data_IF_880391511138
#
_entry.id   IF_880391511138
#
_cell.length_a   1.000
_cell.length_b   1.000
_cell.length_c   1.000
_cell.angle_alpha   90.00
_cell.angle_beta   90.00
_cell.angle_gamma   90.00
#
_symmetry.space_group_name_H-M   'P 1'
#
loop_
_entity.id
_entity.type
_entity.pdbx_description
1 polymer ?
#
# COMPACT_ATOMS: atom_id res chain seq x y z
N UNK A 1 -0.04 2.57 -1.21
CA UNK A 1 0.66 1.90 -2.21
C UNK A 1 0.19 2.77 -3.86
N UNK A 2 0.86 3.43 -4.07
CA UNK A 2 0.75 4.34 -5.29
C UNK A 2 0.91 3.72 -6.73
N UNK A 3 0.29 3.96 -7.67
CA UNK A 3 -0.73 3.18 -8.72
C UNK A 3 1.06 3.22 -9.61
N UNK A 4 1.29 1.82 -9.87
CA UNK A 4 2.37 1.92 -10.98
C UNK A 4 1.73 1.57 -11.82
N UNK A 5 2.11 1.77 -13.55
CA UNK A 5 1.65 2.01 -14.48
C UNK A 5 1.19 0.18 -15.34
N UNK A 6 0.09 -0.46 -15.58
CA UNK A 6 -0.02 -1.68 -15.86
C UNK A 6 -0.13 -3.07 -14.89
N UNK A 7 -0.58 -2.05 -13.80
CA UNK A 7 -1.05 -3.15 -12.52
C UNK A 7 -2.38 -1.98 -11.89
N UNK A 8 -3.50 -3.08 -11.79
CA UNK A 8 -4.26 -2.60 -11.16
C UNK A 8 -4.46 -2.11 -9.82
N UNK A 9 -5.14 -0.85 -9.13
CA UNK A 9 -5.18 0.06 -8.24
C UNK A 9 -6.27 0.06 -7.87
N UNK A 10 -6.67 -0.77 -6.58
CA UNK A 10 -7.83 -0.92 -6.35
C UNK A 10 -8.27 0.17 -4.70
N UNK A 11 -7.33 0.43 -4.02
CA UNK A 11 -7.71 0.86 -2.91
C UNK A 11 -8.43 -0.09 -1.84
N UNK A 12 -8.73 -1.19 -2.19
CA UNK A 12 -10.38 -1.94 -1.77
C UNK A 12 -11.12 -1.77 -1.71
N UNK A 13 -11.48 -0.44 -2.89
CA UNK A 13 -12.88 -0.71 -3.38
C UNK A 13 -13.12 -1.04 -4.33
N UNK A 14 -14.72 -1.62 -4.30
CA UNK A 14 -15.08 -2.94 -5.15
C UNK A 14 -15.23 -2.07 -6.95
N UNK A 15 -15.35 -0.66 -6.59
CA UNK A 15 -15.32 0.31 -7.80
C UNK A 15 -14.25 0.34 -8.40
N UNK A 16 -13.22 0.01 -8.12
CA UNK A 16 -11.68 -0.26 -8.39
C UNK A 16 -11.17 -1.11 -8.58
N UNK A 17 -12.05 -2.23 -8.77
CA UNK A 17 -11.33 -3.85 -8.98
C UNK A 17 -10.49 -3.88 -10.09
N UNK A 18 -10.98 -3.52 -11.18
CA UNK A 18 -9.95 -3.10 -12.75
C UNK A 18 -9.75 -2.37 -12.98
N UNK A 19 -9.61 -1.02 -12.09
CA UNK A 19 -8.83 0.25 -12.22
C UNK A 19 -7.72 -0.24 -13.02
N UNK A 20 -6.98 0.17 -13.86
CA UNK A 20 -5.48 0.56 -13.89
C UNK A 20 -5.13 1.86 -14.84
N UNK A 21 -4.35 2.17 -14.15
CA UNK A 21 -3.60 3.49 -13.86
C UNK A 21 -3.19 4.13 -15.32
N UNK A 22 -3.35 5.26 -15.94
CA UNK A 22 -2.79 5.23 -17.42
C UNK A 22 -1.25 6.13 -16.78
N UNK A 23 -0.80 6.16 -15.76
CA UNK A 23 0.59 7.00 -15.53
C UNK A 23 1.12 6.31 -14.15
N UNK A 24 2.25 6.37 -13.90
CA UNK A 24 2.78 6.28 -12.59
C UNK A 24 2.84 7.25 -11.71
N UNK A 25 2.55 6.94 -10.53
CA UNK A 25 3.32 8.17 -9.59
C UNK A 25 4.68 8.44 -9.37
N UNK A 26 4.50 9.62 -9.10
CA UNK A 26 6.13 10.15 -8.74
C UNK A 26 7.16 9.49 -8.78
N UNK A 27 6.29 8.34 -6.97
CA UNK A 27 7.60 7.23 -6.54
C UNK A 27 7.89 6.39 -7.48
N UNK A 28 6.91 5.66 -7.81
CA UNK A 28 6.95 4.72 -8.71
C UNK A 28 7.85 4.67 -10.03
N UNK A 29 7.32 5.94 -10.63
CA UNK A 29 8.64 5.97 -12.13
C UNK A 29 9.73 6.79 -11.46
N UNK A 30 9.89 7.46 -10.08
CA UNK A 30 11.36 7.44 -9.39
C UNK A 30 11.89 6.13 -9.33
N UNK A 31 11.53 5.03 -8.94
CA UNK A 31 11.59 3.64 -8.37
C UNK A 31 11.99 2.79 -9.34
N UNK A 32 11.74 2.87 -10.71
CA UNK A 32 11.49 1.91 -12.06
C UNK A 32 12.45 3.32 -12.83
N UNK A 33 13.09 4.25 -12.28
CA UNK A 33 14.08 4.81 -12.90
C UNK A 33 15.30 4.52 -12.34
N UNK A 34 15.22 3.93 -11.12
CA UNK A 34 16.67 4.17 -10.24
C UNK A 34 17.22 2.36 -10.29
N UNK A 35 16.11 1.42 -11.42
CA UNK A 35 16.27 0.08 -11.48
C UNK A 35 15.82 -0.75 -10.27
N UNK A 36 14.42 -0.18 -9.95
CA UNK A 36 14.20 -1.23 -9.19
C UNK A 36 12.89 -2.00 -10.04
N UNK A 37 12.81 -3.48 -9.42
CA UNK A 37 11.66 -4.38 -10.38
C UNK A 37 10.51 -4.30 -9.53
N UNK A 38 9.16 -3.76 -9.61
CA UNK A 38 7.83 -3.35 -9.09
C UNK A 38 7.21 -4.83 -9.43
N UNK A 39 7.46 -5.77 -8.43
CA UNK A 39 6.74 -6.89 -8.59
C UNK A 39 5.08 -7.64 -7.85
N UNK A 40 4.49 -5.75 -7.84
CA UNK A 40 3.17 -6.38 -7.38
C UNK A 40 2.80 -4.77 -6.10
N UNK A 41 1.66 -4.89 -6.03
CA UNK A 41 0.54 -4.35 -5.49
C UNK A 41 0.22 -5.02 -3.86
N UNK A 42 0.31 -4.37 -2.75
CA UNK A 42 -0.17 -4.78 -1.06
C UNK A 42 -1.31 -4.69 -0.87
N UNK A 43 -2.10 -5.29 -0.29
CA UNK A 43 -2.92 -5.54 0.15
C UNK A 43 -3.83 -4.13 0.91
N UNK A 44 -4.63 -3.37 1.36
CA UNK A 44 -4.82 -2.02 1.79
C UNK A 44 -6.45 -2.05 2.26
N UNK A 45 -7.11 -1.89 3.56
CA UNK A 45 -8.24 -1.52 3.58
C UNK A 45 -9.26 -0.06 2.60
N UNK A 46 -9.89 -0.31 2.78
CA UNK A 46 -10.94 1.05 1.35
C UNK A 46 -10.83 2.17 1.75
N UNK A 47 -9.90 2.99 0.90
CA UNK A 47 -9.75 4.38 0.76
C UNK A 47 -8.02 4.19 1.77
N UNK A 48 -7.56 3.35 2.50
CA UNK A 48 -7.13 3.52 3.04
C UNK A 48 -7.25 3.80 4.35
N UNK A 49 -8.36 3.75 4.76
CA UNK A 49 -9.25 4.43 6.19
C UNK A 49 -9.54 3.48 7.18
N UNK A 50 -8.59 2.22 7.60
CA UNK A 50 -8.84 1.11 8.79
C UNK A 50 -7.12 0.58 8.94
N UNK A 51 -6.99 0.16 10.32
CA UNK A 51 -6.04 -0.90 11.20
C UNK A 51 -5.64 -2.24 10.76
N UNK A 52 -7.10 -2.48 10.44
CA UNK A 52 -7.07 -4.59 9.91
C UNK A 52 -6.64 -4.92 8.79
N UNK A 53 -6.78 -3.94 7.63
CA UNK A 53 -5.79 -4.15 6.31
C UNK A 53 -6.99 -5.38 5.55
N UNK A 54 -8.15 -5.12 5.79
CA UNK A 54 -9.40 -5.62 5.19
C UNK A 54 -10.26 -5.17 4.18
N UNK A 55 -10.28 -5.95 3.11
CA UNK A 55 -11.56 -5.08 2.02
C UNK A 55 -11.83 -6.39 1.54
N UNK A 56 -13.68 -5.89 0.71
CA UNK A 56 -14.05 -6.95 0.35
C UNK A 56 -13.64 -7.51 -1.39
N UNK A 57 -12.23 -7.27 -1.75
CA UNK A 57 -11.46 -7.62 -2.99
C UNK A 57 -10.87 -8.93 -2.46
N UNK A 58 -10.20 -8.54 -1.48
CA UNK A 58 -8.54 -9.73 -1.29
C UNK A 58 -9.16 -10.01 0.13
N UNK A 59 -10.08 -9.59 0.88
CA UNK A 59 -10.36 -10.06 2.33
C UNK A 59 -9.49 -9.40 3.35
N UNK A 60 -9.01 -10.18 4.08
CA UNK A 60 -8.45 -9.66 5.76
C UNK A 60 -7.07 -10.05 5.33
N UNK A 61 -5.24 -8.83 5.46
CA UNK A 61 -4.48 -9.37 5.33
C UNK A 61 -4.00 -10.16 7.26
N UNK A 62 -3.72 -11.17 6.89
CA UNK A 62 -3.10 -11.21 8.25
C UNK A 62 -1.76 -10.93 8.73
N UNK A 63 -1.43 -11.18 10.26
CA UNK A 63 -0.07 -10.90 11.02
C UNK A 63 1.23 -11.54 10.33
N UNK A 64 1.80 -12.36 9.79
CA UNK A 64 2.66 -13.31 9.46
C UNK A 64 3.22 -13.74 11.02
N UNK A 65 3.20 -13.14 11.95
CA UNK A 65 3.95 -13.65 13.14
C UNK A 65 2.24 -14.70 13.96
N UNK A 66 1.35 -14.01 13.76
CA UNK A 66 0.21 -15.10 13.99
C UNK A 66 -1.11 -14.57 12.91
N UNK A 67 -1.60 -15.59 12.18
CA UNK A 67 -2.76 -15.23 11.33
C UNK A 67 -3.84 -15.13 11.84
N UNK A 68 -4.16 -15.46 13.15
CA UNK A 68 -5.25 -14.67 13.74
C UNK A 68 -5.24 -13.44 14.04
N UNK A 69 -4.21 -12.90 14.10
CA UNK A 69 -4.37 -11.41 14.50
C UNK A 69 -4.07 -10.43 12.94
N UNK A 70 -4.01 -9.17 13.44
CA UNK A 70 -3.53 -7.79 12.36
C UNK A 70 -2.86 -7.83 12.22
N UNK A 71 -2.32 -7.61 10.90
CA UNK A 71 -0.77 -6.38 10.99
C UNK A 71 -0.82 -5.32 11.11
N UNK A 72 -2.00 -4.97 11.31
CA UNK A 72 -1.76 -2.92 11.53
C UNK A 72 -2.48 -2.57 9.53
N UNK A 73 -2.80 -1.36 9.75
CA UNK A 73 -2.48 -0.60 8.96
C UNK A 73 -2.93 0.51 8.82
N UNK A 74 -2.97 1.70 7.45
CA UNK A 74 -3.53 0.79 6.54
C UNK A 74 -2.79 0.07 5.68
N UNK A 75 -1.12 0.16 5.71
CA UNK A 75 -0.21 -0.43 4.58
C UNK A 75 0.22 -1.24 5.62
N UNK A 76 -1.15 -2.29 6.07
CA UNK A 76 -0.71 -3.78 7.00
C UNK A 76 0.11 -5.03 5.82
N UNK A 77 -0.36 -4.75 4.71
CA UNK A 77 -0.09 -5.72 3.62
C UNK A 77 1.15 -5.80 2.95
N UNK A 78 2.01 -4.28 3.30
CA UNK A 78 2.97 -3.82 3.37
C UNK A 78 4.28 -4.58 3.86
N UNK A 79 3.67 -4.32 5.22
CA UNK A 79 4.66 -4.87 6.62
C UNK A 79 4.73 -6.20 6.77
N UNK A 80 3.44 -6.93 5.96
CA UNK A 80 3.14 -8.36 6.60
C UNK A 80 4.48 -9.21 5.40
N UNK A 81 4.26 -8.56 3.95
CA UNK A 81 4.85 -8.68 2.97
C UNK A 81 6.50 -8.78 3.18
N UNK A 82 6.86 -7.57 3.70
CA UNK A 82 8.48 -7.74 4.34
C UNK A 82 8.64 -8.57 5.21
N UNK A 83 7.76 -8.45 6.14
CA UNK A 83 8.21 -9.29 7.43
C UNK A 83 7.79 -11.09 7.61
N UNK A 84 7.40 -11.23 6.44
CA UNK A 84 7.32 -12.85 5.47
C UNK A 84 8.46 -12.64 4.74
N UNK A 85 8.98 -11.88 4.05
CA UNK A 85 10.17 -12.15 3.05
C UNK A 85 9.67 -11.99 1.74
N UNK A 86 9.04 -12.13 1.56
CA UNK A 86 8.42 -11.89 -0.01
C UNK A 86 8.99 -10.87 -0.48
N UNK A 87 9.09 -9.69 -0.19
CA UNK A 87 9.78 -8.63 -0.47
C UNK A 87 10.79 -7.55 0.18
N UNK A 88 12.29 -7.30 0.08
CA UNK A 88 13.15 -6.43 1.22
C UNK A 88 12.42 -5.30 1.18
N UNK A 89 11.76 -4.50 0.71
CA UNK A 89 11.21 -2.94 1.14
C UNK A 89 9.70 -2.92 0.38
N UNK A 90 8.95 -1.86 0.77
CA UNK A 90 7.55 -2.02 0.32
C UNK A 90 7.08 0.03 0.44
N UNK A 91 6.25 0.12 -0.09
CA UNK A 91 6.05 2.17 -0.41
C UNK A 91 4.83 1.88 0.42
N UNK A 92 4.67 2.24 1.59
CA UNK A 92 3.08 2.73 1.99
C UNK A 92 3.27 4.11 2.19
N UNK A 93 1.66 4.91 2.61
CA UNK A 93 1.04 6.08 3.16
C UNK A 93 1.18 6.60 4.25
N UNK A 94 1.45 7.20 5.30
CA UNK A 94 1.53 7.62 6.58
C UNK A 94 0.74 9.03 7.16
N UNK A 95 -0.64 9.39 7.23
CA UNK A 95 -1.35 10.03 7.77
C UNK A 95 -1.18 10.20 8.67
N UNK A 96 -2.01 8.98 9.76
CA UNK A 96 -1.97 9.09 10.96
C UNK A 96 -0.95 7.93 12.00
N UNK A 97 -0.33 7.28 11.00
CA UNK A 97 0.15 5.93 11.57
C UNK A 97 0.18 4.74 10.73
N UNK A 98 0.16 5.03 9.84
CA UNK A 98 -0.08 3.75 8.48
C UNK A 98 0.66 3.22 7.85
N UNK A 99 2.21 3.52 7.92
CA UNK A 99 3.03 2.62 7.99
C UNK A 99 3.88 2.36 9.57
N UNK A 100 4.01 3.54 10.18
CA UNK A 100 4.64 2.97 11.56
C UNK A 100 4.10 1.99 12.63
N UNK A 101 2.31 2.19 12.12
CA UNK A 101 2.10 1.33 12.90
C UNK A 101 2.01 -0.37 12.50
N UNK A 102 1.51 -0.48 11.33
CA UNK A 102 1.98 -2.21 10.71
C UNK A 102 3.03 -2.14 10.96
N UNK A 103 4.64 -1.46 10.39
CA UNK A 103 5.50 -1.54 10.87
C UNK A 103 5.95 -2.47 12.30
N UNK A 104 5.61 -1.66 13.61
CA UNK A 104 5.30 -1.94 14.52
C UNK A 104 4.90 -2.85 14.89
N UNK A 105 3.77 -3.30 14.75
CA UNK A 105 2.99 -4.94 14.71
C UNK A 105 3.51 -5.82 14.01
N UNK A 106 3.83 -5.81 12.84
CA UNK A 106 5.06 -6.97 12.04
C UNK A 106 6.12 -6.90 12.15
N UNK A 107 7.09 -6.36 13.53
CA UNK A 107 8.36 -6.32 13.75
C UNK A 107 9.58 -5.97 12.79
N UNK A 108 9.14 -5.00 12.03
CA UNK A 108 9.95 -4.14 10.25
C UNK A 108 10.21 -3.41 10.86
N UNK A 109 11.27 -2.01 9.82
CA UNK A 109 11.26 -0.74 10.13
C UNK A 109 10.06 -0.41 9.66
N UNK A 110 9.84 0.80 9.58
CA UNK A 110 8.74 1.64 9.19
C UNK A 110 9.36 3.08 9.42
N UNK A 111 9.89 4.00 7.91
CA UNK A 111 10.25 5.50 7.97
C UNK A 111 8.63 6.09 7.43
N UNK A 112 8.60 7.61 7.91
CA UNK A 112 7.78 8.47 7.42
C UNK A 112 8.45 9.64 7.64
N UNK A 113 9.34 9.71 6.39
CA UNK A 113 9.95 11.43 6.25
C UNK A 113 9.01 12.73 6.72
N UNK A 114 10.22 13.20 6.71
CA UNK A 114 9.63 14.66 6.81
C UNK A 114 8.54 15.26 5.88
N UNK A 115 7.43 15.86 6.63
CA UNK A 115 6.01 16.50 5.10
C UNK A 115 7.14 16.75 3.94
N UNK A 116 6.16 16.71 2.85
CA UNK A 116 6.19 16.89 1.71
C UNK A 116 7.94 16.97 1.09
N UNK A 117 8.76 15.75 1.59
CA UNK A 117 9.76 15.52 1.45
C UNK A 117 9.76 14.42 -0.14
N UNK A 118 8.86 13.32 0.15
CA UNK A 118 8.42 12.46 -0.86
C UNK A 118 7.21 12.80 -1.63
N UNK A 119 7.11 13.29 -2.58
CA UNK A 119 6.18 13.66 -3.35
C UNK A 119 4.55 12.78 -3.30
N UNK A 120 3.63 13.10 -3.11
CA UNK A 120 2.44 12.66 -3.06
C UNK A 120 1.29 12.34 -4.29
N UNK A 121 2.15 12.68 -5.42
CA UNK A 121 2.07 12.58 -6.63
C UNK A 121 1.18 11.44 -7.45
N UNK A 122 -0.01 11.17 -7.51
CA UNK A 122 -0.48 9.80 -8.06
C UNK A 122 -1.01 9.06 -6.62
N UNK A 123 -0.41 9.53 -6.00
CA UNK A 123 -0.41 8.62 -4.40
C UNK A 123 -2.29 8.09 -4.16
N UNK A 124 -3.00 8.87 -4.25
CA UNK A 124 -4.39 8.94 -4.99
C UNK A 124 -5.19 9.99 -4.76
N UNK A 125 -5.99 10.05 -6.43
CA UNK A 125 -7.09 10.80 -6.88
C UNK A 125 -7.41 10.48 -8.04
N UNK A 126 -8.40 11.07 -8.77
CA UNK A 126 -10.27 10.28 -8.28
C UNK A 126 -10.59 9.44 -9.43
N UNK A 127 -11.73 9.05 -9.21
CA UNK A 127 -12.94 7.78 -10.26
C UNK A 127 -12.85 9.18 -10.54
N UNK A 128 -12.85 9.50 -11.63
CA UNK A 128 -14.02 10.90 -12.49
C UNK A 128 -15.34 10.78 -12.49
N UNK A 129 -15.53 9.56 -12.77
CA UNK A 129 -17.23 9.05 -13.07
C UNK A 129 -17.51 7.51 -13.17
N UNK A 130 -17.99 7.47 -11.46
CA UNK A 130 -18.27 6.03 -11.19
C UNK A 130 -19.98 6.88 -10.94
N UNK A 131 -21.10 6.49 -11.13
CA UNK A 131 -22.29 7.01 -10.94
C UNK A 131 -22.53 7.43 -9.46
#
# INVERSE_FOLDING_TARGET
MPPPVGMRTTIGLTAWTDYIPTADSTVAARLRKAGAIIIGKTNVPPRLRDLQTSNPIFGRTSNPWDVSRTPGGSSGGAAAAVAAGLAPLDIGSDAGGSVRVPAHLCGVYGFKPTQSSVPTTGSYADPPDMP
#
